data_IF_278402332992
#
_entry.id   IF_278402332992
#
_cell.length_a   1.000
_cell.length_b   1.000
_cell.length_c   1.000
_cell.angle_alpha   90.00
_cell.angle_beta   90.00
_cell.angle_gamma   90.00
#
_symmetry.space_group_name_H-M   'P 1'
#
loop_
_entity.id
_entity.type
_entity.pdbx_description
1 polymer ?
#
# COMPACT_ATOMS: atom_id res chain seq x y z
N UNK A 1 8.91 -16.58 -7.60
CA UNK A 1 7.29 -16.20 -8.46
C UNK A 1 7.68 -14.90 -9.72
N UNK A 2 8.07 -13.90 -9.24
CA UNK A 2 8.39 -12.60 -10.22
C UNK A 2 10.33 -13.37 -11.49
N UNK A 3 10.91 -13.90 -10.58
CA UNK A 3 11.91 -15.64 -11.25
C UNK A 3 11.34 -16.14 -12.16
N UNK A 4 10.25 -17.04 -12.08
CA UNK A 4 9.40 -17.94 -12.95
C UNK A 4 8.68 -17.29 -14.14
N UNK A 5 7.91 -16.07 -13.74
CA UNK A 5 7.16 -15.13 -15.15
C UNK A 5 8.57 -14.88 -15.60
N UNK A 6 9.59 -14.71 -15.19
CA UNK A 6 10.38 -13.98 -16.46
C UNK A 6 11.35 -15.37 -16.85
N UNK A 7 10.92 -16.66 -16.02
CA UNK A 7 12.07 -17.23 -16.79
C UNK A 7 11.05 -17.91 -18.17
N UNK A 8 9.37 -18.03 -17.61
CA UNK A 8 8.81 -18.74 -18.70
C UNK A 8 8.60 -17.05 -20.04
N UNK A 9 8.75 -16.20 -19.60
CA UNK A 9 9.08 -15.20 -20.73
C UNK A 9 10.15 -15.07 -21.50
N UNK A 10 11.49 -15.37 -20.85
CA UNK A 10 12.90 -15.68 -21.32
C UNK A 10 12.93 -16.72 -22.32
N UNK A 11 12.28 -17.71 -22.07
CA UNK A 11 12.19 -19.15 -22.62
C UNK A 11 11.31 -19.42 -24.00
N UNK A 12 9.55 -18.68 -23.53
CA UNK A 12 8.58 -19.47 -24.29
C UNK A 12 7.84 -17.59 -24.94
N UNK A 13 8.60 -16.74 -24.76
CA UNK A 13 8.39 -15.15 -25.28
C UNK A 13 6.98 -14.96 -24.79
N UNK A 14 6.37 -15.81 -23.81
CA UNK A 14 4.74 -15.87 -22.71
C UNK A 14 4.82 -16.54 -21.70
N UNK A 15 4.28 -15.62 -21.17
CA UNK A 15 3.61 -16.53 -19.44
C UNK A 15 1.90 -17.30 -19.60
N UNK A 16 2.45 -18.57 -19.18
CA UNK A 16 0.87 -18.94 -19.02
C UNK A 16 0.43 -18.75 -18.08
N UNK A 17 -1.07 -18.27 -18.22
CA UNK A 17 -1.75 -18.06 -17.21
C UNK A 17 -2.22 -18.86 -15.83
N UNK A 18 -1.90 -20.22 -16.14
CA UNK A 18 -2.28 -21.01 -14.77
C UNK A 18 -0.54 -20.72 -14.49
N UNK A 19 0.70 -20.59 -14.67
CA UNK A 19 1.81 -20.21 -14.16
C UNK A 19 1.59 -18.96 -13.62
N UNK A 20 0.44 -18.12 -14.17
CA UNK A 20 0.51 -16.85 -13.59
C UNK A 20 0.59 -16.49 -11.91
N UNK A 21 0.89 -15.87 -11.07
CA UNK A 21 0.68 -16.11 -9.42
C UNK A 21 -0.24 -15.12 -9.50
N UNK A 22 -1.59 -15.12 -8.51
CA UNK A 22 -3.04 -14.30 -8.80
C UNK A 22 -2.39 -13.73 -8.02
N UNK A 23 -2.25 -12.08 -8.18
CA UNK A 23 -1.50 -11.09 -7.28
C UNK A 23 -2.10 -9.43 -8.00
N UNK A 24 -2.51 -8.67 -7.36
CA UNK A 24 -2.89 -6.85 -7.58
C UNK A 24 -2.11 -6.28 -7.61
N UNK A 25 -0.93 -6.42 -6.15
CA UNK A 25 0.09 -5.66 -5.76
C UNK A 25 1.49 -5.87 -6.44
N UNK A 26 1.87 -5.15 -7.32
CA UNK A 26 3.14 -5.28 -7.65
C UNK A 26 4.20 -5.84 -6.91
N UNK A 27 4.24 -7.13 -6.41
CA UNK A 27 5.16 -6.99 -5.24
C UNK A 27 6.87 -7.95 -5.82
N UNK A 28 7.26 -7.83 -7.28
CA UNK A 28 7.71 -8.29 -7.64
C UNK A 28 9.01 -6.78 -8.36
N UNK A 29 8.39 -5.86 -8.27
CA UNK A 29 8.66 -4.18 -8.35
C UNK A 29 8.86 -3.85 -7.20
N UNK A 30 8.27 -4.00 -6.35
CA UNK A 30 8.77 -3.79 -4.75
C UNK A 30 10.07 -4.23 -3.98
N UNK A 31 9.65 -5.59 -4.51
CA UNK A 31 10.71 -6.63 -4.03
C UNK A 31 12.38 -5.80 -4.57
N UNK A 32 12.04 -5.80 -5.63
CA UNK A 32 13.77 -5.54 -6.79
C UNK A 32 14.13 -3.72 -6.31
N UNK A 33 13.15 -3.04 -6.28
CA UNK A 33 13.04 -1.51 -5.55
C UNK A 33 13.92 -1.79 -3.88
N UNK A 34 13.16 -2.71 -3.12
CA UNK A 34 14.34 -2.33 -1.83
C UNK A 34 15.56 -3.48 -2.24
N UNK A 35 15.67 -4.42 -2.82
CA UNK A 35 16.97 -4.48 -2.92
C UNK A 35 17.93 -4.13 -3.54
N UNK A 36 17.91 -3.02 -4.66
CA UNK A 36 18.34 -2.33 -5.19
C UNK A 36 18.80 -1.41 -4.17
N UNK A 37 17.86 -0.85 -3.47
CA UNK A 37 17.70 0.11 -2.45
C UNK A 37 19.07 -0.11 -1.34
N UNK A 38 18.86 -1.66 -0.50
CA UNK A 38 19.53 -2.03 0.66
C UNK A 38 20.92 -2.60 0.10
N UNK A 39 21.28 -2.71 -1.08
CA UNK A 39 22.70 -2.81 -1.70
C UNK A 39 23.32 -1.57 -1.96
N UNK A 40 22.46 -0.79 -2.43
CA UNK A 40 23.13 0.04 -2.21
C UNK A 40 23.48 1.80 -1.13
N UNK A 41 22.42 1.53 -0.32
CA UNK A 41 22.65 1.87 0.73
C UNK A 41 24.14 2.56 1.60
N UNK A 42 25.20 1.16 1.72
CA UNK A 42 26.18 1.82 2.28
C UNK A 42 27.03 2.86 1.58
N UNK A 43 26.85 2.47 0.42
CA UNK A 43 27.56 3.57 -0.92
C UNK A 43 26.42 4.88 -0.84
N UNK A 44 25.59 4.98 -0.76
CA UNK A 44 24.77 6.29 -0.18
C UNK A 44 24.76 7.11 1.32
N UNK A 45 25.15 6.00 1.97
CA UNK A 45 25.41 6.25 3.33
C UNK A 45 26.97 7.42 3.78
N UNK A 46 28.06 6.57 2.78
CA UNK A 46 28.73 6.91 2.20
C UNK A 46 29.02 9.14 1.74
N UNK A 47 28.28 8.64 0.48
CA UNK A 47 28.36 10.03 -0.18
C UNK A 47 27.47 10.90 -0.24
N UNK A 48 25.89 11.05 -0.17
CA UNK A 48 24.98 11.22 0.24
C UNK A 48 24.83 11.79 1.80
N UNK A 49 25.66 11.08 2.51
CA UNK A 49 25.51 11.20 4.03
C UNK A 49 23.66 11.39 4.50
N UNK A 50 24.11 12.77 4.78
CA UNK A 50 22.08 13.72 5.43
C UNK A 50 21.06 13.28 4.53
N UNK A 51 21.47 13.27 3.04
CA UNK A 51 20.51 12.78 2.12
C UNK A 51 20.28 11.54 1.61
N UNK A 52 21.14 10.36 1.73
CA UNK A 52 21.27 9.22 2.01
C UNK A 52 19.73 8.36 1.81
N UNK A 53 18.83 8.81 2.97
CA UNK A 53 17.25 8.09 2.95
C UNK A 53 16.72 8.64 1.45
N UNK A 54 17.00 9.81 1.42
CA UNK A 54 16.13 10.78 0.61
C UNK A 54 16.28 10.30 -0.81
N UNK A 55 17.79 9.94 -1.25
CA UNK A 55 18.51 9.46 -2.45
C UNK A 55 17.44 8.26 -2.57
N UNK A 56 17.96 6.82 -1.61
CA UNK A 56 17.97 5.80 -1.62
C UNK A 56 16.09 5.76 -2.06
N UNK A 57 15.39 6.51 -1.31
CA UNK A 57 14.01 6.31 -1.56
C UNK A 57 13.77 6.55 -2.59
N UNK A 58 14.37 7.93 -3.41
CA UNK A 58 14.01 8.51 -4.85
C UNK A 58 14.57 7.11 -5.91
N UNK A 59 15.78 6.61 -5.75
CA UNK A 59 16.24 5.17 -6.53
C UNK A 59 15.13 3.93 -6.24
N UNK A 60 14.80 3.88 -5.06
CA UNK A 60 13.37 2.70 -4.92
C UNK A 60 11.97 2.86 -5.97
N UNK A 61 11.79 4.15 -5.75
CA UNK A 61 10.64 4.69 -6.47
C UNK A 61 10.79 4.61 -8.03
N UNK A 62 12.14 5.28 -9.03
CA UNK A 62 12.58 4.73 -9.85
C UNK A 62 12.52 3.82 -10.06
N UNK A 63 13.06 2.55 -9.69
CA UNK A 63 13.54 0.98 -9.90
C UNK A 63 11.98 0.29 -9.87
N UNK A 64 10.96 0.70 -9.05
CA UNK A 64 9.79 0.51 -8.77
C UNK A 64 9.18 0.55 -10.23
N UNK A 65 8.93 2.09 -10.52
CA UNK A 65 8.22 2.63 -11.61
C UNK A 65 8.41 1.55 -13.12
N UNK A 66 9.46 1.71 -13.33
CA UNK A 66 10.70 1.05 -14.54
C UNK A 66 10.64 -0.47 -14.72
N UNK A 67 10.79 -0.97 -13.37
CA UNK A 67 10.29 -2.66 -13.47
C UNK A 67 8.41 -2.89 -13.75
N UNK A 68 7.92 -1.99 -13.07
CA UNK A 68 6.42 -2.31 -13.01
C UNK A 68 6.00 -2.19 -14.91
N UNK A 69 6.43 -0.97 -15.29
CA UNK A 69 6.41 -0.51 -16.55
C UNK A 69 7.13 -1.93 -17.67
N UNK A 70 7.92 -2.33 -17.38
CA UNK A 70 8.59 -3.40 -18.34
C UNK A 70 8.10 -4.69 -18.01
N UNK A 71 7.11 -5.08 -16.90
CA UNK A 71 6.36 -6.15 -16.89
C UNK A 71 5.35 -5.87 -17.37
N UNK A 72 4.59 -5.32 -16.80
CA UNK A 72 3.24 -4.68 -17.70
C UNK A 72 3.04 -4.68 -19.23
N UNK A 73 4.26 -4.28 -19.99
CA UNK A 73 4.13 -4.99 -21.39
C UNK A 73 4.94 -6.01 -21.79
N UNK A 74 4.66 -7.17 -20.46
CA UNK A 74 4.78 -8.75 -20.45
C UNK A 74 3.77 -9.33 -21.35
N UNK A 75 3.51 -10.41 -22.03
CA UNK A 75 2.29 -11.07 -23.07
C UNK A 75 2.31 -12.40 -22.01
N UNK A 76 0.51 -12.33 -21.66
CA UNK A 76 0.70 -13.81 -21.06
C UNK A 76 -0.69 -14.15 -21.47
N UNK A 77 -0.85 -15.43 -22.08
CA UNK A 77 -1.40 -16.62 -23.13
C UNK A 77 -2.30 -17.04 -21.71
N UNK A 78 -3.52 -17.41 -22.12
CA UNK A 78 -4.79 -18.27 -22.23
C UNK A 78 -4.44 -19.04 -23.68
N UNK A 79 -5.30 -20.59 -23.35
CA UNK A 79 -5.90 -21.33 -24.42
C UNK A 79 -6.50 -21.17 -25.28
N UNK A 80 -7.21 -19.94 -25.08
CA UNK A 80 -8.18 -19.02 -26.04
C UNK A 80 -8.07 -17.77 -25.87
N UNK A 81 -6.95 -17.42 -25.43
CA UNK A 81 -7.09 -15.34 -25.55
C UNK A 81 -5.30 -15.55 -25.25
N UNK A 82 -4.82 -14.41 -25.93
CA UNK A 82 -3.72 -13.68 -25.57
C UNK A 82 -3.86 -12.24 -25.30
N UNK A 83 -3.58 -12.01 -23.93
CA UNK A 83 -4.02 -10.99 -23.13
C UNK A 83 -2.20 -10.05 -22.30
N UNK A 84 -2.02 -8.77 -21.94
CA UNK A 84 -1.04 -8.36 -21.43
C UNK A 84 -1.32 -8.63 -19.71
N UNK A 85 -0.01 -8.54 -19.33
CA UNK A 85 0.22 -8.81 -18.04
C UNK A 85 -1.05 -8.09 -17.24
N UNK A 86 -0.67 -6.66 -17.43
CA UNK A 86 -2.08 -5.45 -16.95
C UNK A 86 -3.34 -5.94 -17.44
N UNK A 87 -3.21 -6.97 -18.36
CA UNK A 87 -5.27 -6.72 -18.26
C UNK A 87 -5.23 -8.24 -17.47
N UNK A 88 -4.30 -9.14 -17.90
CA UNK A 88 -4.35 -10.10 -16.60
C UNK A 88 -4.47 -9.84 -15.49
N UNK A 89 -4.06 -9.19 -14.73
CA UNK A 89 -3.95 -8.52 -13.25
C UNK A 89 -5.00 -8.28 -13.17
N UNK A 90 -5.45 -7.07 -13.82
CA UNK A 90 -6.99 -6.23 -13.76
C UNK A 90 -7.85 -7.39 -13.84
N UNK A 91 -8.54 -8.51 -14.70
CA UNK A 91 -9.04 -9.86 -14.77
C UNK A 91 -9.03 -10.35 -12.97
N UNK A 92 -8.02 -10.34 -12.75
CA UNK A 92 -7.84 -11.34 -11.27
C UNK A 92 -8.70 -10.60 -10.15
N UNK A 93 -8.32 -8.90 -10.42
CA UNK A 93 -8.96 -8.12 -9.53
C UNK A 93 -10.44 -8.38 -8.97
N UNK A 94 -11.64 -8.66 -10.17
CA UNK A 94 -12.72 -8.49 -10.11
C UNK A 94 -13.56 -9.69 -10.04
N UNK A 95 -13.13 -10.65 -10.82
CA UNK A 95 -14.13 -11.98 -10.68
C UNK A 95 -13.26 -13.23 -11.43
N UNK A 96 -13.09 -14.78 -11.41
CA UNK A 96 -12.44 -15.72 -11.87
C UNK A 96 -13.62 -15.50 -13.36
N UNK A 97 -12.17 -16.10 -14.29
CA UNK A 97 -13.12 -16.12 -15.95
C UNK A 97 -14.47 -16.54 -16.36
N UNK A 98 -14.78 -17.10 -15.61
CA UNK A 98 -16.00 -18.63 -15.46
C UNK A 98 -17.51 -17.94 -15.12
N UNK A 99 -17.43 -16.60 -14.53
CA UNK A 99 -18.60 -16.45 -13.31
C UNK A 99 -19.19 -15.03 -13.71
N UNK A 100 -19.01 -14.62 -15.08
CA UNK A 100 -19.12 -13.12 -15.66
C UNK A 100 -21.03 -12.93 -15.99
N UNK A 101 -21.52 -14.35 -15.81
CA UNK A 101 -23.08 -14.13 -16.87
C UNK A 101 -23.94 -13.74 -15.74
N UNK A 102 -24.03 -14.01 -14.46
CA UNK A 102 -25.16 -13.69 -13.64
C UNK A 102 -25.26 -12.77 -12.48
N UNK A 103 -24.82 -11.87 -13.24
CA UNK A 103 -25.08 -10.08 -12.45
C UNK A 103 -25.72 -9.01 -12.74
N UNK A 104 -26.47 -8.32 -12.09
CA UNK A 104 -27.24 -7.49 -11.97
C UNK A 104 -26.86 -5.92 -12.25
N UNK A 105 -25.56 -5.81 -11.85
CA UNK A 105 -24.41 -4.61 -11.93
C UNK A 105 -23.79 -4.80 -13.17
N UNK A 106 -24.38 -3.36 -13.87
CA UNK A 106 -23.88 -2.64 -15.32
C UNK A 106 -22.09 -2.12 -15.55
N UNK A 107 -21.94 -1.86 -14.14
CA UNK A 107 -20.23 -1.48 -13.92
C UNK A 107 -19.31 -2.66 -14.57
N UNK A 108 -19.18 -3.59 -14.49
CA UNK A 108 -18.06 -4.59 -14.97
C UNK A 108 -17.81 -4.18 -16.56
N UNK A 109 -19.29 -3.73 -17.08
CA UNK A 109 -18.99 -3.82 -18.64
C UNK A 109 -18.10 -2.77 -19.22
N UNK A 110 -17.97 -2.07 -18.11
CA UNK A 110 -16.84 -0.64 -18.53
C UNK A 110 -15.83 -1.12 -18.24
N UNK A 111 -15.16 -2.20 -17.29
CA UNK A 111 -13.99 -2.57 -16.71
C UNK A 111 -13.67 -3.50 -18.03
N UNK A 112 -14.28 -4.48 -18.81
CA UNK A 112 -13.76 -5.14 -19.56
C UNK A 112 -14.13 -4.40 -20.78
N UNK A 113 -14.84 -3.29 -21.22
CA UNK A 113 -14.25 -3.00 -22.57
C UNK A 113 -13.89 -1.20 -22.78
N UNK A 114 -14.07 -0.35 -21.24
CA UNK A 114 -13.43 1.11 -21.17
C UNK A 114 -12.42 1.29 -20.66
N UNK A 115 -11.01 0.88 -20.64
CA UNK A 115 -9.71 0.81 -20.09
C UNK A 115 -9.72 2.23 -19.48
N UNK A 116 -9.82 2.28 -17.91
CA UNK A 116 -8.67 3.47 -17.89
C UNK A 116 -7.33 2.86 -17.03
N UNK A 117 -5.67 3.69 -17.42
CA UNK A 117 -4.72 3.19 -16.27
C UNK A 117 -5.32 3.78 -14.68
N UNK A 118 -6.04 4.55 -14.71
CA UNK A 118 -6.32 5.32 -13.14
C UNK A 118 -6.19 3.89 -12.19
N UNK A 119 -6.74 2.62 -12.79
CA UNK A 119 -7.14 1.51 -11.30
C UNK A 119 -5.98 1.13 -10.84
N UNK A 120 -4.49 1.43 -11.08
CA UNK A 120 -3.89 1.37 -10.84
C UNK A 120 -3.35 2.21 -9.61
N UNK A 121 -3.63 3.18 -9.26
CA UNK A 121 -3.25 4.31 -8.39
C UNK A 121 -3.50 3.84 -7.13
N UNK A 122 -4.76 3.16 -7.23
CA UNK A 122 -4.95 2.43 -5.79
C UNK A 122 -3.93 1.73 -5.23
N UNK A 123 -3.31 0.64 -6.05
CA UNK A 123 -2.29 -0.26 -5.97
C UNK A 123 -0.91 0.25 -5.76
N UNK A 124 -0.56 1.30 -6.51
CA UNK A 124 0.28 2.20 -6.23
C UNK A 124 0.56 2.91 -4.89
N UNK A 125 -0.60 3.54 -4.68
CA UNK A 125 -0.32 4.03 -3.51
C UNK A 125 0.08 3.82 -2.28
N UNK A 126 -0.61 2.11 -2.06
CA UNK A 126 -0.24 1.05 -1.12
C UNK A 126 1.64 0.36 -1.32
N UNK A 127 1.73 0.59 -2.40
CA UNK A 127 3.38 0.13 -2.90
C UNK A 127 4.10 1.07 -1.91
N UNK A 128 4.17 2.26 -2.66
CA UNK A 128 4.59 3.34 -2.22
C UNK A 128 4.76 3.80 -1.11
N UNK A 129 4.08 4.00 0.01
CA UNK A 129 3.69 4.25 1.30
C UNK A 129 4.74 2.35 2.08
N UNK A 130 4.90 1.15 1.53
CA UNK A 130 5.16 0.10 1.99
C UNK A 130 6.88 0.51 1.47
N UNK A 131 7.09 1.12 -0.14
CA UNK A 131 8.38 1.36 -0.18
C UNK A 131 9.21 2.35 0.96
N UNK A 132 8.35 3.52 1.35
CA UNK A 132 8.51 4.52 2.08
C UNK A 132 8.83 4.01 3.58
N UNK A 133 8.21 3.03 3.92
CA UNK A 133 7.91 2.22 5.09
C UNK A 133 9.67 1.36 5.34
N UNK A 134 9.30 0.42 4.63
CA UNK A 134 10.92 -0.21 4.09
C UNK A 134 12.08 0.17 4.12
N UNK A 135 12.38 1.02 3.28
CA UNK A 135 13.19 2.40 3.17
C UNK A 135 13.55 2.66 4.32
N UNK A 136 12.87 3.00 5.14
CA UNK A 136 13.40 3.79 6.53
C UNK A 136 13.48 3.32 7.69
N UNK A 137 13.11 1.71 7.27
CA UNK A 137 13.62 0.71 8.57
C UNK A 137 15.00 0.54 8.28
N UNK A 138 15.19 -0.15 7.01
CA UNK A 138 16.75 -0.38 6.59
C UNK A 138 17.38 0.82 6.83
N UNK A 139 17.03 1.75 6.54
CA UNK A 139 18.35 2.72 6.63
C UNK A 139 18.44 3.30 8.15
N UNK A 140 16.98 3.52 8.94
CA UNK A 140 17.11 3.86 10.29
C UNK A 140 18.36 3.48 11.41
N UNK A 141 17.94 1.68 10.71
CA UNK A 141 18.85 0.35 11.73
C UNK A 141 20.36 0.79 11.23
N UNK A 142 20.27 1.14 10.08
CA UNK A 142 21.73 0.77 9.47
C UNK A 142 22.05 2.62 9.96
N UNK A 143 22.10 3.27 9.79
CA UNK A 143 22.78 4.57 10.55
C UNK A 143 22.39 4.61 12.07
N UNK A 144 21.69 4.42 13.13
CA UNK A 144 21.85 3.41 14.28
C UNK A 144 23.13 2.59 14.28
N UNK A 145 23.14 2.00 13.81
CA UNK A 145 24.45 0.89 13.97
C UNK A 145 25.40 1.55 13.95
N UNK A 146 25.51 2.60 12.79
CA UNK A 146 26.80 3.19 12.37
C UNK A 146 26.95 4.58 13.45
N UNK A 147 26.24 4.74 13.68
CA UNK A 147 26.33 6.49 14.85
C UNK A 147 26.54 5.76 16.45
N UNK A 148 25.99 4.35 16.68
CA UNK A 148 25.62 4.32 17.89
C UNK A 148 24.57 5.29 18.53
N UNK A 149 23.80 5.90 18.07
CA UNK A 149 22.65 6.53 18.71
C UNK A 149 21.06 5.68 18.60
N UNK A 150 20.84 5.26 19.76
CA UNK A 150 19.66 4.97 19.89
C UNK A 150 18.28 5.85 20.37
N UNK A 151 18.45 6.55 19.42
CA UNK A 151 17.44 7.98 20.15
C UNK A 151 15.98 7.50 19.16
N UNK A 152 16.39 6.81 18.02
CA UNK A 152 15.19 6.30 16.97
C UNK A 152 14.69 5.39 17.40
N UNK A 153 15.67 3.89 18.33
CA UNK A 153 15.21 2.63 18.59
C UNK A 153 13.71 2.74 18.62
N UNK A 154 13.17 2.88 19.70
CA UNK A 154 11.55 2.49 19.64
C UNK A 154 10.66 3.08 18.17
N UNK A 155 10.81 4.63 18.10
CA UNK A 155 10.34 4.59 16.63
C UNK A 155 10.41 4.01 15.79
N UNK A 156 11.82 3.46 15.35
CA UNK A 156 12.78 2.41 14.14
C UNK A 156 11.46 0.70 14.53
N UNK A 157 11.33 0.27 16.03
CA UNK A 157 11.09 -0.89 16.74
C UNK A 157 9.43 -0.77 15.98
N UNK A 158 8.50 -0.17 16.68
CA UNK A 158 7.19 0.53 16.46
C UNK A 158 6.97 0.29 14.62
N UNK A 159 7.52 1.04 14.06
CA UNK A 159 7.60 1.34 12.72
C UNK A 159 7.39 -0.04 11.36
N UNK A 160 8.62 -0.53 12.02
CA UNK A 160 8.94 -1.99 11.47
C UNK A 160 7.66 -2.98 11.85
N UNK A 161 7.29 -3.11 12.92
CA UNK A 161 5.88 -4.03 13.00
C UNK A 161 4.52 -3.21 12.42
N UNK A 162 4.60 -1.76 12.40
CA UNK A 162 3.33 -1.76 11.48
C UNK A 162 3.97 -2.02 10.05
N UNK A 163 4.80 -1.74 9.44
CA UNK A 163 5.22 -2.11 8.43
C UNK A 163 5.26 -3.68 8.00
N UNK A 164 5.53 -4.64 9.13
CA UNK A 164 5.55 -6.21 8.41
C UNK A 164 4.32 -6.06 8.98
N UNK A 165 3.27 -5.83 9.65
CA UNK A 165 1.57 -5.88 9.49
C UNK A 165 1.15 -5.21 8.63
N UNK A 166 1.11 -4.00 8.22
CA UNK A 166 0.96 -3.57 6.75
C UNK A 166 1.12 -4.47 5.50
N UNK A 167 2.57 -5.11 5.13
CA UNK A 167 3.15 -5.63 4.69
C UNK A 167 1.82 -7.25 4.55
N UNK A 168 1.74 -7.72 5.59
CA UNK A 168 1.15 -8.76 5.79
C UNK A 168 -0.68 -9.02 5.55
N UNK A 169 -1.04 -7.75 5.95
CA UNK A 169 -2.24 -7.32 5.28
C UNK A 169 -2.53 -6.95 4.17
N UNK A 170 -1.40 -6.49 3.25
CA UNK A 170 -1.57 -6.38 1.64
C UNK A 170 -1.13 -7.92 1.20
N UNK A 171 -0.33 -8.62 2.08
CA UNK A 171 -0.25 -9.94 1.33
C UNK A 171 -1.89 -11.07 1.12
N UNK A 172 -2.35 -10.90 2.41
CA UNK A 172 -4.04 -11.39 3.18
C UNK A 172 -4.87 -11.31 1.85
N UNK A 173 -4.67 -9.30 1.94
CA UNK A 173 -5.58 -8.69 0.76
C UNK A 173 -5.77 -9.40 -0.59
N UNK A 174 -4.29 -9.85 -1.20
CA UNK A 174 -3.80 -9.90 -2.47
C UNK A 174 -4.68 -11.42 -2.62
N UNK A 175 -4.51 -12.00 -1.90
CA UNK A 175 -5.24 -13.54 -1.57
C UNK A 175 -6.71 -13.38 -1.55
N UNK A 176 -6.72 -12.96 -0.94
CA UNK A 176 -8.70 -13.22 -0.16
C UNK A 176 -9.81 -11.82 -0.75
N UNK A 177 -8.90 -10.66 -1.40
CA UNK A 177 -9.20 -9.38 -1.63
C UNK A 177 -10.44 -9.41 -0.93
N UNK A 178 -10.22 -9.25 0.27
CA UNK A 178 -11.41 -9.67 1.72
C UNK A 178 -13.09 -9.78 1.26
N UNK A 179 -13.23 -11.53 0.62
CA UNK A 179 -14.00 -11.91 0.56
C UNK A 179 -15.28 -11.25 -0.19
N UNK A 180 -14.88 -10.83 -1.59
CA UNK A 180 -15.57 -10.23 -2.86
C UNK A 180 -16.57 -11.53 -3.32
N UNK A 181 -17.91 -10.76 -3.14
CA UNK A 181 -18.41 -11.84 -3.90
C UNK A 181 -19.04 -10.18 -5.11
N UNK A 182 -18.40 -9.22 -5.52
CA UNK A 182 -18.69 -8.69 -6.72
C UNK A 182 -20.15 -7.80 -6.44
N UNK A 183 -20.50 -7.76 -5.48
CA UNK A 183 -21.42 -6.59 -4.79
C UNK A 183 -20.91 -5.67 -4.26
N UNK A 184 -20.94 -3.90 -4.61
CA UNK A 184 -20.79 -3.05 -3.60
C UNK A 184 -20.77 -2.74 -1.90
N UNK A 185 -21.95 -3.89 -1.15
CA UNK A 185 -22.63 -3.63 -0.15
C UNK A 185 -21.37 -5.36 0.17
N UNK A 186 -20.39 -5.07 1.36
CA UNK A 186 -19.49 -6.42 2.00
C UNK A 186 -20.22 -6.84 3.20
N UNK A 187 -19.84 -7.90 3.26
CA UNK A 187 -20.06 -8.67 4.26
C UNK A 187 -19.47 -8.12 5.96
N UNK A 188 -19.82 -8.06 6.68
CA UNK A 188 -19.61 -7.03 8.36
C UNK A 188 -18.20 -7.72 8.48
N UNK A 189 -17.79 -8.73 8.07
CA UNK A 189 -16.00 -9.62 8.29
C UNK A 189 -14.91 -8.57 7.38
N UNK A 190 -15.66 -8.56 5.88
CA UNK A 190 -14.92 -7.76 4.97
C UNK A 190 -14.59 -6.18 5.20
N UNK A 191 -15.66 -5.35 5.61
CA UNK A 191 -16.14 -4.63 6.39
C UNK A 191 -15.24 -4.02 7.30
N UNK A 192 -14.67 -4.86 8.49
CA UNK A 192 -13.40 -4.96 9.70
C UNK A 192 -12.51 -5.04 8.53
N UNK A 193 -11.89 -5.80 7.89
CA UNK A 193 -11.15 -5.97 7.67
C UNK A 193 -9.99 -4.70 6.38
N UNK A 194 -11.26 -4.28 6.22
CA UNK A 194 -10.90 -3.14 4.95
C UNK A 194 -10.57 -1.95 5.90
N UNK A 195 -11.42 -1.61 6.82
CA UNK A 195 -11.12 -0.68 7.84
C UNK A 195 -10.06 -0.60 8.56
N UNK A 196 -9.60 -2.05 9.32
CA UNK A 196 -8.33 -2.63 9.81
C UNK A 196 -7.15 -2.03 8.62
N UNK A 197 -7.22 -2.43 7.32
CA UNK A 197 -6.11 -2.40 6.57
C UNK A 197 -6.31 -0.53 6.06
N UNK A 198 -7.38 -0.15 6.22
CA UNK A 198 -7.29 1.56 5.68
C UNK A 198 -6.70 2.53 7.08
N UNK A 199 -6.95 2.08 8.27
CA UNK A 199 -6.06 2.21 9.14
C UNK A 199 -4.74 2.28 9.61
N UNK A 200 -3.90 0.74 9.47
CA UNK A 200 -3.19 0.27 9.11
C UNK A 200 -2.19 0.94 8.31
N UNK A 201 -2.79 1.56 6.94
CA UNK A 201 -2.22 1.98 5.97
C UNK A 201 -1.77 3.46 6.21
N UNK A 202 -2.69 3.86 7.09
CA UNK A 202 -2.38 5.58 7.37
C UNK A 202 -1.21 5.39 8.45
N UNK A 203 -1.56 4.76 9.63
CA UNK A 203 -0.55 4.59 10.89
C UNK A 203 0.57 4.86 10.37
N UNK A 204 0.72 3.47 9.45
CA UNK A 204 1.98 3.40 8.99
C UNK A 204 3.09 4.68 8.08
N UNK A 205 2.19 5.23 7.24
CA UNK A 205 2.76 6.71 6.44
C UNK A 205 3.11 7.32 8.12
N UNK A 206 1.88 7.94 8.78
CA UNK A 206 1.81 8.45 9.84
C UNK A 206 3.32 8.45 10.70
N UNK A 207 3.06 7.30 11.51
CA UNK A 207 4.41 6.86 11.95
C UNK A 207 5.93 7.38 11.21
N UNK A 208 5.93 6.69 10.23
CA UNK A 208 6.95 7.15 9.12
C UNK A 208 7.49 8.54 9.22
N UNK A 209 5.90 9.18 9.17
CA UNK A 209 6.41 11.11 9.55
C UNK A 209 7.20 11.23 10.69
N UNK A 210 5.90 10.74 11.97
CA UNK A 210 6.77 10.98 13.40
C UNK A 210 8.33 10.42 14.11
N UNK A 211 8.75 9.28 12.91
CA UNK A 211 9.83 9.01 13.20
C UNK A 211 11.07 10.11 12.56
N UNK A 212 10.89 11.11 12.47
CA UNK A 212 11.70 12.25 11.60
C UNK A 212 11.81 13.70 12.84
N UNK A 213 10.19 13.07 13.64
CA UNK A 213 9.87 14.82 14.53
C UNK A 213 9.86 14.45 15.51
N UNK A 214 10.80 13.65 16.22
CA UNK A 214 11.39 12.93 17.46
C UNK A 214 12.11 14.23 18.11
N UNK A 215 11.45 14.40 19.74
CA UNK A 215 12.10 15.90 20.34
C UNK A 215 11.89 17.37 19.79
N UNK A 216 10.90 17.16 18.96
CA UNK A 216 10.11 18.43 18.42
C UNK A 216 8.90 18.68 19.45
N UNK A 217 8.21 19.81 19.74
CA UNK A 217 7.15 20.55 20.73
C UNK A 217 5.90 19.23 20.28
N UNK A 218 5.00 19.05 21.23
CA UNK A 218 4.33 17.86 20.85
C UNK A 218 3.23 18.18 19.49
N UNK A 219 3.39 19.45 19.56
CA UNK A 219 1.99 19.65 17.77
C UNK A 219 3.06 19.74 16.54
N UNK A 220 4.02 19.25 16.58
CA UNK A 220 5.31 18.70 15.29
C UNK A 220 5.05 17.54 15.83
N UNK A 221 5.90 16.61 17.05
CA UNK A 221 6.21 15.55 17.51
C UNK A 221 4.82 14.50 17.19
N UNK A 222 3.00 14.94 17.15
CA UNK A 222 2.10 14.44 17.28
C UNK A 222 1.14 14.53 16.19
N UNK A 223 1.13 15.67 16.42
CA UNK A 223 -0.27 16.32 15.66
C UNK A 223 -0.32 16.63 14.18
N UNK A 224 1.30 16.86 13.80
CA UNK A 224 1.45 16.58 12.27
C UNK A 224 1.56 14.94 11.70
N UNK A 225 2.45 14.36 12.27
CA UNK A 225 1.74 12.87 11.83
C UNK A 225 0.39 12.34 12.27
N UNK A 226 -0.33 12.59 12.86
CA UNK A 226 -1.54 12.21 13.09
C UNK A 226 -2.73 12.72 11.54
N UNK A 227 -2.23 14.09 11.62
CA UNK A 227 -3.20 14.57 10.03
C UNK A 227 -2.24 13.95 9.11
N UNK A 228 -0.73 13.62 8.85
CA UNK A 228 -0.56 12.77 7.76
C UNK A 228 -1.30 11.43 7.44
N UNK A 229 -0.90 10.73 9.02
CA UNK A 229 -2.02 9.23 9.17
C UNK A 229 -3.71 9.53 7.98
N UNK A 230 -4.44 10.38 8.23
CA UNK A 230 -5.63 11.22 8.38
C UNK A 230 -5.53 11.24 6.65
N UNK A 231 -5.19 12.12 6.44
CA UNK A 231 -4.14 12.36 4.83
C UNK A 231 -4.25 11.38 3.77
N UNK A 232 -3.35 10.42 4.17
CA UNK A 232 -2.76 9.29 4.21
C UNK A 232 -4.04 8.12 3.44
N UNK A 233 -4.80 7.92 4.55
CA UNK A 233 -6.25 7.66 4.75
C UNK A 233 -7.34 7.81 3.53
N UNK A 234 -7.38 9.18 3.76
CA UNK A 234 -8.00 9.61 2.31
C UNK A 234 -7.72 9.45 0.90
N UNK A 235 -6.36 9.47 0.96
CA UNK A 235 -5.41 8.83 -0.35
C UNK A 235 -6.04 7.58 -0.86
N UNK A 236 -6.47 6.56 0.43
CA UNK A 236 -6.84 5.43 0.07
C UNK A 236 -7.92 5.21 -0.33
N UNK A 237 -9.23 6.13 0.07
CA UNK A 237 -10.36 6.24 -0.19
C UNK A 237 -10.32 6.76 -1.28
N UNK A 238 -9.77 7.72 -1.73
CA UNK A 238 -9.82 8.02 -3.24
C UNK A 238 -9.40 7.10 -4.20
N UNK A 239 -8.28 6.43 -3.74
CA UNK A 239 -7.71 5.55 -4.81
C UNK A 239 -8.87 4.51 -5.10
N UNK A 240 -9.88 3.89 -3.59
CA UNK A 240 -11.13 2.85 -3.48
C UNK A 240 -11.82 3.73 -4.95
N UNK A 241 -12.67 4.90 -4.66
CA UNK A 241 -12.98 5.46 -5.77
C UNK A 241 -13.07 5.30 -7.11
N UNK A 242 -11.46 5.81 -7.45
CA UNK A 242 -10.77 5.36 -9.12
C UNK A 242 -11.19 4.41 -9.37
N UNK A 243 -10.85 3.17 -8.58
CA UNK A 243 -10.80 1.96 -8.55
C UNK A 243 -12.32 1.26 -8.61
N UNK A 244 -13.32 2.14 -8.15
CA UNK A 244 -14.73 1.56 -8.63
C UNK A 244 -15.45 2.11 -9.05
N UNK A 245 -14.98 3.51 -10.24
CA UNK A 245 -15.44 4.48 -11.06
C UNK A 245 -16.18 5.51 -10.48
N UNK A 246 -15.92 6.05 -9.13
CA UNK A 246 -16.81 6.93 -8.40
C UNK A 246 -17.45 6.79 -7.16
N UNK A 247 -17.52 5.36 -6.98
CA UNK A 247 -18.38 4.59 -5.95
C UNK A 247 -17.10 4.15 -4.71
N UNK A 248 -17.53 3.83 -3.67
CA UNK A 248 -16.87 2.95 -2.46
C UNK A 248 -17.86 1.64 -2.09
N UNK A 249 -16.39 1.05 -1.23
CA UNK A 249 -17.86 -0.14 -0.56
C UNK A 249 -18.55 0.21 0.15
N UNK A 250 -19.87 -0.66 0.32
CA UNK A 250 -20.78 0.08 1.19
C UNK A 250 -20.59 -1.56 2.75
N UNK A 251 -19.85 -1.04 3.53
CA UNK A 251 -20.12 -1.84 5.46
C UNK A 251 -21.80 -1.97 5.61
N UNK A 252 -22.41 -1.78 5.21
CA UNK A 252 -24.07 -2.22 5.48
C UNK A 252 -24.86 -1.07 4.87
N UNK A 253 -26.31 -1.20 5.58
CA UNK A 253 -26.68 -0.11 5.03
C UNK A 253 -27.52 0.85 6.19
N UNK A 254 -28.23 2.06 5.50
CA UNK A 254 -28.77 3.06 6.68
C UNK A 254 -27.85 3.78 6.56
N UNK A 255 -28.27 4.75 7.58
CA UNK A 255 -27.55 6.24 7.92
C UNK A 255 -26.08 6.16 7.83
N UNK A 256 -25.49 5.36 8.71
CA UNK A 256 -23.95 5.28 8.92
C UNK A 256 -22.93 4.74 7.80
N UNK A 257 -23.80 3.94 7.29
CA UNK A 257 -23.74 3.11 5.93
C UNK A 257 -23.52 3.60 4.80
N UNK A 258 -24.46 4.91 4.51
CA UNK A 258 -24.90 4.95 3.02
C UNK A 258 -24.04 6.63 3.16
N UNK A 259 -23.24 6.76 1.67
CA UNK A 259 -23.23 8.11 1.46
C UNK A 259 -23.86 9.11 1.56
N UNK A 260 -23.22 10.41 2.72
CA UNK A 260 -23.47 11.49 2.62
C UNK A 260 -24.14 12.34 1.38
N UNK A 261 -25.11 13.08 1.42
CA UNK A 261 -25.71 14.00 0.53
C UNK A 261 -24.35 15.07 0.25
N UNK A 262 -24.17 14.42 -0.93
CA UNK A 262 -22.67 15.58 -1.91
C UNK A 262 -21.57 15.15 -1.51
N UNK A 263 -21.54 13.82 -1.02
CA UNK A 263 -19.87 13.86 -0.51
C UNK A 263 -20.43 12.06 -0.76
N UNK A 264 -19.46 11.05 -1.18
CA UNK A 264 -19.30 9.82 -1.57
C UNK A 264 -18.98 9.03 -0.22
N UNK A 265 -18.21 9.67 0.33
CA UNK A 265 -18.00 9.29 1.43
C UNK A 265 -19.34 9.30 2.60
N UNK A 266 -19.03 7.83 3.33
CA UNK A 266 -20.47 7.52 4.44
C UNK A 266 -19.91 7.49 6.08
N UNK A 267 -20.82 7.81 6.61
CA UNK A 267 -20.17 8.06 8.09
C UNK A 267 -19.16 7.47 8.35
N UNK A 268 -19.11 5.92 8.76
CA UNK A 268 -17.98 5.46 9.14
C UNK A 268 -16.89 5.64 8.42
N UNK A 269 -16.89 5.86 7.24
CA UNK A 269 -15.50 6.00 6.56
C UNK A 269 -14.94 7.17 7.06
N UNK A 270 -15.42 8.41 7.45
CA UNK A 270 -15.04 9.35 8.30
C UNK A 270 -14.61 9.00 9.58
N UNK A 271 -15.37 8.06 10.04
CA UNK A 271 -14.47 7.16 11.61
C UNK A 271 -13.59 6.89 11.26
N UNK A 272 -13.80 6.04 10.31
CA UNK A 272 -11.86 5.30 9.71
C UNK A 272 -10.48 6.15 9.61
N UNK A 273 -11.35 7.76 8.74
CA UNK A 273 -10.28 8.62 8.69
C UNK A 273 -9.76 8.97 10.01
N UNK A 274 -10.63 9.22 10.82
CA UNK A 274 -10.12 9.88 12.31
C UNK A 274 -9.13 8.73 13.31
N UNK A 275 -10.39 7.20 12.99
CA UNK A 275 -9.40 6.72 14.01
C UNK A 275 -7.44 6.36 13.18
N UNK A 276 -7.33 6.23 12.00
CA UNK A 276 -6.47 6.45 11.52
C UNK A 276 -5.44 7.69 12.35
N UNK A 277 -5.65 9.04 12.05
CA UNK A 277 -5.25 10.15 12.95
C UNK A 277 -5.13 10.17 14.40
N UNK A 278 -6.37 9.12 15.42
CA UNK A 278 -6.09 9.28 16.52
C UNK A 278 -4.97 8.38 16.91
N UNK A 279 -5.30 7.04 16.50
CA UNK A 279 -4.47 6.08 16.62
C UNK A 279 -2.74 6.38 16.53
N UNK A 280 -2.88 6.75 15.68
CA UNK A 280 -1.34 7.54 15.15
C UNK A 280 -0.79 8.48 16.37
N UNK A 281 -1.36 9.40 16.28
CA UNK A 281 -1.37 10.41 17.78
C UNK A 281 -1.10 9.59 19.29
N UNK A 282 -2.13 8.82 19.45
CA UNK A 282 -1.88 8.03 21.00
C UNK A 282 -0.35 7.02 20.19
N UNK A 283 -0.01 6.74 19.09
CA UNK A 283 1.25 5.71 19.13
C UNK A 283 2.46 7.00 19.04
N UNK A 284 2.00 8.11 18.52
CA UNK A 284 3.47 8.88 18.37
C UNK A 284 3.63 9.93 19.79
N UNK A 285 2.61 10.04 20.76
CA UNK A 285 3.05 10.42 21.81
C UNK A 285 3.32 9.24 22.73
N UNK A 286 3.21 8.25 22.83
CA UNK A 286 3.81 7.05 23.80
C UNK A 286 5.56 7.28 23.24
N UNK A 287 6.07 7.04 21.68
CA UNK A 287 7.50 7.11 21.49
C UNK A 287 7.85 8.76 21.74
N UNK A 288 7.82 9.55 21.75
CA UNK A 288 7.86 11.39 22.02
C UNK A 288 8.27 11.42 23.47
N UNK A 289 6.96 11.01 24.64
CA UNK A 289 7.50 10.70 25.91
C UNK A 289 8.82 10.64 26.45
N UNK A 290 8.56 9.08 26.11
CA UNK A 290 10.34 8.41 26.56
C UNK A 290 11.94 9.06 26.25
N UNK A 291 11.68 9.79 25.08
CA UNK A 291 12.86 10.29 24.38
C UNK A 291 13.09 11.55 26.04
N UNK A 292 12.30 12.10 26.68
CA UNK A 292 12.11 13.34 27.62
C UNK A 292 12.79 12.61 28.79
N UNK A 293 13.17 11.02 28.96
CA UNK A 293 13.10 10.88 30.16
C UNK A 293 14.69 10.10 30.20
N UNK A 294 15.26 10.43 29.25
CA UNK A 294 16.87 9.66 28.72
C UNK A 294 17.79 11.13 28.55
N UNK A 295 16.59 12.45 28.59
CA UNK A 295 17.77 13.59 28.83
C UNK A 295 17.96 14.03 30.20
N UNK A 296 17.61 13.40 31.30
CA UNK A 296 17.71 13.63 32.84
C UNK A 296 19.37 12.63 33.54
#
# INVERSE_FOLDING_TARGET
>A
MGLKVIDDMVRDGTVLAENYPKYIIPYTPISLAIIVAVLLLPVMMKYAKKFALAVATAISLLVFFVSELLLENMVIVTDTIKTTLESWQMFMCYVPPENFKTRTWRPVDVLIGDYSPAFKIHFYAISVVLIFALVNCFYGFAQMIITKNKSRLKALVIQSVLTALFLGLCIFACFTAFFRDGEITVSAISAVLMSLFFVVFGVTAGVYAGSFLLGKKKTLSVLLPSFVASAVTIVMYIGEMVLLSGHLYRFGSGFLFDGLPGIVLAPVDILVIAASGCINAAICNVFSKQNKNFEV
#
